data_IF_507865041054
#
_entry.id   IF_507865041054
#
_cell.length_a   1.000
_cell.length_b   1.000
_cell.length_c   1.000
_cell.angle_alpha   90.00
_cell.angle_beta   90.00
_cell.angle_gamma   90.00
#
_symmetry.space_group_name_H-M   'P 1'
#
loop_
_entity.id
_entity.type
_entity.pdbx_description
1 polymer ?
#
# COMPACT_ATOMS: atom_id res chain seq x y z
N UNK A 1 -9.28 7.53 -3.54
CA UNK A 1 -10.61 6.84 -2.17
C UNK A 1 -11.46 7.97 -1.46
N UNK A 2 -10.97 9.03 -1.13
CA UNK A 2 -11.44 10.34 -0.66
C UNK A 2 -12.79 10.77 -1.50
N UNK A 3 -12.66 11.13 -2.78
CA UNK A 3 -14.02 11.45 -3.88
C UNK A 3 -15.06 10.60 -4.12
N UNK A 4 -14.83 8.84 -3.43
CA UNK A 4 -15.93 8.14 -3.54
C UNK A 4 -16.29 7.83 -1.74
N UNK A 5 -15.35 8.10 -1.20
CA UNK A 5 -16.16 8.44 0.28
C UNK A 5 -17.59 9.81 0.05
N UNK A 6 -16.71 10.74 -0.38
CA UNK A 6 -17.60 11.86 -0.74
C UNK A 6 -18.81 11.69 -1.39
N UNK A 7 -19.00 10.84 -2.05
CA UNK A 7 -20.10 10.53 -3.27
C UNK A 7 -20.79 9.17 -2.32
N UNK A 8 -20.28 8.65 -1.52
CA UNK A 8 -21.01 8.01 -0.66
C UNK A 8 -21.82 8.61 0.36
N UNK A 9 -21.22 9.84 0.85
CA UNK A 9 -21.41 10.66 1.87
C UNK A 9 -22.77 11.52 1.48
N UNK A 10 -22.89 11.59 0.25
CA UNK A 10 -23.71 12.74 -0.36
C UNK A 10 -25.24 11.81 -0.76
N UNK A 11 -25.01 10.59 -0.50
CA UNK A 11 -25.83 9.62 -1.36
C UNK A 11 -26.19 9.47 -2.96
N UNK A 12 -26.20 7.72 -3.21
CA UNK A 12 -25.50 7.40 -4.58
C UNK A 12 -27.18 7.04 -5.17
N UNK A 13 -27.92 7.88 -5.04
CA UNK A 13 -29.30 7.69 -5.62
C UNK A 13 -29.82 7.30 -7.33
N UNK A 14 -29.45 8.34 -7.86
CA UNK A 14 -29.20 8.72 -9.71
C UNK A 14 -28.57 7.64 -9.99
N UNK A 15 -28.22 7.17 -11.03
CA UNK A 15 -27.55 5.66 -11.86
C UNK A 15 -26.03 6.46 -12.35
N UNK A 16 -26.24 7.74 -12.83
CA UNK A 16 -25.30 8.39 -13.44
C UNK A 16 -23.89 8.23 -11.85
N UNK A 17 -24.38 8.65 -10.50
CA UNK A 17 -23.56 8.85 -9.55
C UNK A 17 -23.00 7.04 -9.05
N UNK A 18 -23.65 5.88 -9.32
CA UNK A 18 -23.53 4.64 -9.36
C UNK A 18 -22.57 4.40 -10.37
N UNK A 19 -22.59 4.86 -11.58
CA UNK A 19 -21.66 4.39 -12.48
C UNK A 19 -20.40 4.94 -12.21
N UNK A 20 -19.98 6.61 -11.98
CA UNK A 20 -19.28 7.01 -11.21
C UNK A 20 -18.44 6.67 -10.44
N UNK A 21 -19.10 6.50 -9.12
CA UNK A 21 -18.65 5.60 -8.34
C UNK A 21 -17.71 4.22 -8.48
N UNK A 22 -18.33 3.58 -9.55
CA UNK A 22 -17.58 2.29 -10.00
C UNK A 22 -16.37 2.79 -11.09
N UNK A 23 -16.62 3.42 -11.59
CA UNK A 23 -15.56 4.20 -12.77
C UNK A 23 -14.18 4.67 -11.65
N UNK A 24 -14.46 5.00 -10.33
CA UNK A 24 -13.53 6.01 -9.43
C UNK A 24 -12.68 4.58 -8.80
N UNK A 25 -13.56 3.75 -8.17
CA UNK A 25 -12.98 2.94 -7.94
C UNK A 25 -11.96 1.69 -9.03
N UNK A 26 -12.49 1.37 -10.56
CA UNK A 26 -11.42 0.93 -11.27
C UNK A 26 -9.98 1.66 -11.62
N UNK A 27 -10.71 2.90 -11.23
CA UNK A 27 -9.45 3.76 -11.30
C UNK A 27 -8.72 3.45 -10.32
N UNK A 28 -9.25 3.28 -9.05
CA UNK A 28 -8.24 3.10 -7.89
C UNK A 28 -7.46 1.28 -7.80
N UNK A 29 -8.21 0.52 -8.59
CA UNK A 29 -7.54 -0.77 -8.90
C UNK A 29 -6.75 -0.69 -9.90
N UNK A 30 -6.77 -0.13 -10.93
CA UNK A 30 -5.82 0.07 -11.89
C UNK A 30 -4.34 0.99 -11.62
N UNK A 31 -4.63 2.36 -10.61
CA UNK A 31 -3.65 2.44 -10.01
C UNK A 31 -2.64 1.60 -9.27
N UNK A 32 -3.45 0.89 -8.04
CA UNK A 32 -3.02 -0.19 -7.18
C UNK A 32 -2.30 -0.97 -7.94
N UNK A 33 -2.81 -1.96 -9.61
CA UNK A 33 -2.39 -2.99 -10.25
C UNK A 33 -0.60 -2.72 -11.06
N UNK A 34 -0.62 -0.95 -10.93
CA UNK A 34 0.31 -0.42 -11.55
C UNK A 34 1.48 -0.08 -10.79
N UNK A 35 1.18 0.20 -9.82
CA UNK A 35 2.06 0.42 -8.89
C UNK A 35 2.43 -0.34 -7.50
N UNK A 36 1.81 -0.41 -6.53
CA UNK A 36 1.74 -0.83 -4.95
C UNK A 36 2.16 -2.00 -5.01
N UNK A 37 1.08 -2.65 -6.00
CA UNK A 37 1.09 -4.51 -6.14
C UNK A 37 2.54 -4.89 -6.86
N UNK A 38 2.63 -4.68 -7.94
CA UNK A 38 4.27 -4.95 -8.03
C UNK A 38 5.18 -4.91 -7.44
N UNK A 39 5.33 -3.24 -7.51
CA UNK A 39 6.76 -2.93 -6.88
C UNK A 39 6.83 -3.00 -5.39
N UNK A 40 5.93 -3.22 -4.48
CA UNK A 40 6.44 -3.96 -3.17
C UNK A 40 7.04 -5.08 -2.83
N UNK A 41 6.53 -5.98 -3.55
CA UNK A 41 7.00 -7.09 -3.80
C UNK A 41 8.45 -7.47 -4.77
N UNK A 42 8.65 -6.41 -5.80
CA UNK A 42 10.07 -5.92 -6.26
C UNK A 42 10.92 -5.75 -5.37
N UNK A 43 10.55 -4.41 -4.07
CA UNK A 43 11.65 -3.74 -3.50
C UNK A 43 11.75 -4.68 -2.23
N UNK A 44 10.77 -5.34 -1.71
CA UNK A 44 11.04 -6.55 -0.97
C UNK A 44 11.86 -7.74 -1.19
N UNK A 45 11.92 -7.99 -2.33
CA UNK A 45 13.06 -8.83 -2.85
C UNK A 45 14.58 -7.88 -2.90
N UNK A 46 14.51 -7.14 -3.53
CA UNK A 46 15.31 -6.14 -3.36
C UNK A 46 16.58 -5.67 -2.18
N UNK A 47 15.63 -5.18 -1.26
CA UNK A 47 16.56 -4.85 0.03
C UNK A 47 16.63 -5.76 1.28
N UNK A 48 16.21 -6.97 1.00
CA UNK A 48 16.96 -8.00 1.76
C UNK A 48 18.20 -8.68 1.55
N UNK A 49 18.91 -8.66 2.63
CA UNK A 49 20.14 -8.93 2.82
C UNK A 49 20.30 -10.38 1.67
N UNK A 50 21.20 -11.05 0.86
CA UNK A 50 21.68 -12.40 0.56
C UNK A 50 21.65 -13.51 1.40
N UNK A 51 22.04 -13.10 3.27
CA UNK A 51 22.09 -14.07 4.30
C UNK A 51 20.96 -13.75 4.84
N UNK A 52 20.30 -14.65 4.63
CA UNK A 52 18.89 -14.55 5.29
C UNK A 52 17.80 -13.96 4.95
N UNK A 53 18.25 -14.38 3.34
CA UNK A 53 16.73 -13.42 2.69
C UNK A 53 15.27 -14.29 2.75
N UNK A 54 15.25 -15.50 2.55
CA UNK A 54 14.35 -16.32 3.01
C UNK A 54 13.65 -16.09 4.42
N UNK A 55 14.10 -15.64 5.34
CA UNK A 55 13.39 -15.62 6.63
C UNK A 55 13.10 -13.95 6.21
N UNK A 56 13.77 -12.90 5.70
CA UNK A 56 13.41 -11.81 5.08
C UNK A 56 11.99 -11.17 4.30
N UNK A 57 11.80 -12.11 3.23
CA UNK A 57 10.88 -12.24 2.67
C UNK A 57 9.56 -13.37 3.24
N UNK A 58 9.93 -14.19 3.62
CA UNK A 58 8.82 -14.84 4.68
C UNK A 58 8.39 -14.23 5.99
N UNK A 59 8.57 -13.25 6.53
CA UNK A 59 8.40 -11.64 7.24
C UNK A 59 7.77 -11.28 6.68
N UNK A 60 7.69 -10.50 5.67
CA UNK A 60 7.10 -9.47 4.51
C UNK A 60 6.56 -10.18 4.29
N UNK A 61 5.89 -11.40 4.12
CA UNK A 61 4.52 -12.00 3.39
C UNK A 61 3.83 -11.94 4.44
N UNK A 62 4.29 -12.81 5.88
CA UNK A 62 3.53 -12.91 6.81
C UNK A 62 2.79 -11.55 7.35
N UNK A 63 3.58 -10.66 7.42
CA UNK A 63 3.11 -9.25 7.78
C UNK A 63 1.91 -8.79 6.83
N UNK A 64 2.15 -9.28 5.51
CA UNK A 64 0.89 -8.81 4.16
C UNK A 64 0.08 -9.92 4.65
N UNK A 65 -0.16 -10.96 4.98
CA UNK A 65 -1.06 -11.73 5.42
C UNK A 65 -1.55 -11.37 5.92
N UNK A 66 -0.91 -11.49 7.61
CA UNK A 66 -2.07 -10.66 8.78
C UNK A 66 -2.57 -9.45 8.59
N UNK A 67 -2.12 -8.32 7.90
CA UNK A 67 -2.74 -6.87 7.67
C UNK A 67 -4.04 -7.51 6.77
N UNK A 68 -4.18 -8.30 5.58
CA UNK A 68 -5.02 -8.99 5.07
C UNK A 68 -5.87 -9.45 5.67
N UNK A 69 -5.50 -10.25 6.62
CA UNK A 69 -6.61 -10.89 7.13
C UNK A 69 -7.05 -9.81 8.61
N UNK A 70 -6.50 -8.47 8.86
CA UNK A 70 -7.05 -7.61 9.72
C UNK A 70 -8.32 -6.94 8.95
N UNK A 71 -8.06 -6.31 8.05
CA UNK A 71 -8.94 -5.63 6.83
C UNK A 71 -10.09 -6.54 6.50
N UNK A 72 -9.90 -7.89 6.14
CA UNK A 72 -10.66 -9.00 6.19
C UNK A 72 -12.23 -8.75 7.08
N UNK A 73 -11.70 -9.25 8.19
CA UNK A 73 -12.30 -9.45 9.22
C UNK A 73 -12.84 -7.78 9.96
N UNK A 74 -12.20 -6.96 9.34
CA UNK A 74 -12.40 -5.45 10.48
C UNK A 74 -13.45 -5.12 8.91
N UNK A 75 -13.22 -5.04 7.78
CA UNK A 75 -14.19 -4.46 7.00
C UNK A 75 -15.70 -4.45 6.79
N UNK A 76 -16.06 -5.32 7.03
CA UNK A 76 -17.68 -5.52 7.31
C UNK A 76 -18.04 -4.46 8.09
N UNK A 77 -17.60 -4.82 9.46
CA UNK A 77 -17.95 -4.21 10.76
C UNK A 77 -18.16 -3.01 10.59
N UNK A 78 -17.06 -2.24 9.94
CA UNK A 78 -16.31 -0.80 9.72
C UNK A 78 -17.74 -0.42 8.73
N UNK A 79 -18.28 -1.27 8.38
CA UNK A 79 -19.13 -0.43 6.80
C UNK A 79 -20.66 -0.54 7.69
N UNK A 80 -20.75 -1.34 8.82
CA UNK A 80 -22.13 -1.29 9.40
C UNK A 80 -22.45 -0.40 10.75
N UNK A 81 -21.16 0.01 11.21
CA UNK A 81 -20.95 0.85 12.39
C UNK A 81 -20.14 2.32 12.11
N UNK A 82 -19.61 2.38 11.19
CA UNK A 82 -19.07 3.83 10.59
C UNK A 82 -19.84 4.42 9.19
N UNK A 83 -20.24 3.45 8.39
CA UNK A 83 -20.88 3.76 7.52
C UNK A 83 -20.29 3.62 6.43
N UNK A 84 -20.69 3.60 5.07
CA UNK A 84 -20.06 3.54 3.73
C UNK A 84 -19.01 4.66 3.63
N UNK A 85 -19.17 5.80 3.68
CA UNK A 85 -18.47 7.00 3.57
C UNK A 85 -17.08 7.39 4.18
N UNK A 86 -17.57 7.07 5.98
CA UNK A 86 -16.42 7.16 6.27
C UNK A 86 -15.49 6.13 6.42
N UNK A 87 -15.97 4.69 6.27
CA UNK A 87 -14.90 3.82 5.87
C UNK A 87 -14.29 4.24 4.50
N UNK A 88 -14.24 4.35 3.67
CA UNK A 88 -13.80 4.48 2.42
C UNK A 88 -12.56 6.24 2.77
N UNK A 89 -13.38 7.08 3.47
CA UNK A 89 -12.10 8.00 3.77
C UNK A 89 -11.21 7.36 4.73
N UNK A 90 -11.36 6.87 6.04
CA UNK A 90 -10.50 5.98 6.59
C UNK A 90 -9.34 5.55 6.12
N UNK A 91 -9.72 4.81 4.63
CA UNK A 91 -9.18 3.53 3.99
C UNK A 91 -7.90 4.75 3.18
N UNK A 92 -8.60 5.68 2.69
CA UNK A 92 -8.07 7.26 2.44
C UNK A 92 -6.86 7.37 2.62
N UNK A 93 -7.43 7.87 4.55
CA UNK A 93 -6.26 8.90 4.97
C UNK A 93 -4.97 7.64 5.33
N UNK A 94 -5.54 6.37 5.76
CA UNK A 94 -3.83 5.38 5.69
C UNK A 94 -3.11 5.19 4.83
N UNK A 95 -4.12 5.22 2.94
CA UNK A 95 -3.82 5.25 1.75
C UNK A 95 -2.80 6.34 1.80
N UNK A 96 -2.92 8.14 2.45
CA UNK A 96 -1.86 9.07 2.35
C UNK A 96 -0.87 8.97 3.38
N UNK A 97 -0.81 7.87 4.50
CA UNK A 97 -0.28 7.38 5.54
C UNK A 97 0.86 6.76 4.64
N UNK A 98 0.51 5.76 4.07
CA UNK A 98 1.73 5.16 3.07
C UNK A 98 2.30 5.85 1.92
N UNK A 99 1.69 6.93 1.50
CA UNK A 99 2.41 7.67 0.64
C UNK A 99 3.32 8.18 1.53
N UNK A 100 2.99 8.57 2.29
CA UNK A 100 4.23 9.96 3.14
C UNK A 100 4.92 9.05 3.28
N UNK A 101 5.15 7.76 4.48
CA UNK A 101 5.89 6.51 4.80
C UNK A 101 6.43 6.10 3.42
N UNK A 102 6.72 5.86 2.46
CA UNK A 102 6.91 5.61 1.22
C UNK A 102 7.63 6.48 0.90
N UNK A 103 7.57 7.81 0.87
CA UNK A 103 8.34 9.12 -0.18
C UNK A 103 9.15 8.99 1.34
N UNK A 104 9.29 8.96 2.77
CA UNK A 104 10.28 9.10 3.72
C UNK A 104 11.56 8.32 4.05
N UNK A 105 10.69 6.94 3.54
CA UNK A 105 11.38 5.73 3.94
C UNK A 105 11.64 4.50 3.16
N UNK A 106 11.71 4.66 1.87
CA UNK A 106 11.65 4.02 0.63
C UNK A 106 12.92 4.37 -0.16
N UNK A 107 13.97 3.30 -0.34
CA UNK A 107 14.72 3.93 -1.08
C UNK A 107 14.09 3.69 -2.52
N UNK A 108 15.34 4.51 -3.44
CA UNK A 108 15.22 4.01 -5.12
C UNK A 108 16.08 2.97 -4.98
N UNK A 109 15.69 1.73 -5.50
CA UNK A 109 16.78 0.63 -6.09
C UNK A 109 17.28 0.49 -7.48
N UNK A 110 16.38 1.19 -7.95
CA UNK A 110 16.46 1.10 -9.92
C UNK A 110 17.72 1.52 -10.18
N UNK A 111 18.75 0.72 -11.00
CA UNK A 111 19.69 0.48 -11.46
C UNK A 111 20.64 0.09 -10.57
N UNK A 112 20.70 -0.45 -9.44
CA UNK A 112 21.73 -0.49 -8.22
C UNK A 112 21.58 -2.18 -8.02
N UNK A 113 23.11 -2.32 -7.77
CA UNK A 113 23.12 -3.68 -7.87
C UNK A 113 22.71 -4.53 -6.21
N UNK A 114 21.76 -5.50 -6.25
CA UNK A 114 21.80 -5.62 -4.72
C UNK A 114 23.13 -6.09 -3.89
N UNK A 115 24.25 -6.19 -4.12
CA UNK A 115 25.61 -6.34 -3.24
C UNK A 115 25.79 -4.97 -2.79
N UNK A 116 25.33 -3.73 -3.53
CA UNK A 116 25.45 -2.48 -3.29
C UNK A 116 24.84 -1.72 -1.53
N UNK A 117 23.14 -2.18 -2.33
CA UNK A 117 22.00 -2.02 -1.18
C UNK A 117 22.51 -3.12 0.05
N UNK A 118 23.17 -4.14 -0.19
CA UNK A 118 23.54 -4.98 0.92
C UNK A 118 24.87 -4.04 1.87
N UNK A 119 25.21 -4.10 0.90
CA UNK A 119 26.84 -3.41 1.56
C UNK A 119 26.28 -1.60 2.39
N UNK A 120 25.36 -1.06 2.29
CA UNK A 120 25.04 0.19 2.61
C UNK A 120 23.74 -0.16 3.55
N UNK A 121 23.30 -0.89 3.70
CA UNK A 121 22.60 -1.43 4.45
C UNK A 121 23.26 -2.30 5.86
N UNK A 122 24.45 -2.82 5.76
CA UNK A 122 25.48 -3.44 7.08
C UNK A 122 26.21 -2.00 7.62
N UNK A 123 26.60 -0.88 6.42
CA UNK A 123 27.14 0.32 6.90
C UNK A 123 26.50 0.72 7.71
N UNK A 124 24.87 0.63 8.03
CA UNK A 124 23.95 1.87 8.69
C UNK A 124 23.78 3.08 8.04
N UNK A 125 23.97 3.01 6.42
CA UNK A 125 23.18 3.78 6.30
C UNK A 125 21.43 3.85 6.47
N UNK A 126 20.59 5.15 6.65
CA UNK A 126 19.79 5.66 6.62
C UNK A 126 19.01 4.37 5.13
N UNK A 127 17.71 3.75 5.71
CA UNK A 127 17.01 3.36 5.17
C UNK A 127 16.67 3.64 3.15
N UNK A 128 16.59 5.02 3.56
CA UNK A 128 16.33 6.03 2.31
C UNK A 128 17.68 6.10 1.37
N UNK A 129 18.63 5.89 2.23
CA UNK A 129 20.18 6.35 1.34
C UNK A 129 20.76 5.22 0.82
N UNK A 130 20.26 3.77 0.47
CA UNK A 130 20.77 2.78 0.91
C UNK A 130 20.87 2.38 -0.71
N UNK A 131 19.98 3.16 -1.73
CA UNK A 131 20.24 2.79 -3.03
C UNK A 131 21.30 4.44 -3.69
N UNK A 132 21.09 4.99 -2.86
CA UNK A 132 22.87 6.32 -3.71
C UNK A 132 23.91 6.02 -3.12
#
# INVERSE_FOLDING_TARGET
MGVLGTLLHIGVETDFRKYFAVAMLLMFIVGFAMAAGPVIWLLCSEIQPLKGRDFGITASTTTNWVGNMIVGATFLTMLDQLGNANTFWFYGALNLVFIVLTLMLVPETKHVTLEHIERNLMKGKALRDIGA
#
